data_IF_801320919945
#
_entry.id   IF_801320919945
#
_cell.length_a   1.000
_cell.length_b   1.000
_cell.length_c   1.000
_cell.angle_alpha   90.00
_cell.angle_beta   90.00
_cell.angle_gamma   90.00
#
_symmetry.space_group_name_H-M   'P 1'
#
loop_
_entity.id
_entity.type
_entity.pdbx_description
1 polymer ?
#
# COMPACT_ATOMS: atom_id res chain seq x y z
N UNK A 1 -8.98 -2.27 -60.69
CA UNK A 1 -7.92 -2.37 -61.18
C UNK A 1 -7.00 -3.29 -60.40
N UNK A 2 -6.39 -4.40 -61.46
CA UNK A 2 -5.53 -5.56 -61.21
C UNK A 2 -4.71 -4.93 -59.92
N UNK A 3 -4.53 -6.11 -58.88
CA UNK A 3 -3.20 -7.33 -59.01
C UNK A 3 -1.97 -7.47 -59.42
N UNK A 4 -1.80 -7.96 -58.08
CA UNK A 4 -0.26 -8.48 -58.45
C UNK A 4 0.79 -9.12 -56.85
N UNK A 5 0.53 -9.99 -56.44
CA UNK A 5 1.71 -11.11 -56.34
C UNK A 5 2.92 -10.68 -56.02
N UNK A 6 3.43 -10.87 -54.82
CA UNK A 6 4.03 -13.05 -54.45
C UNK A 6 5.02 -12.46 -53.21
N UNK A 7 4.22 -13.44 -52.08
CA UNK A 7 5.03 -14.68 -52.56
C UNK A 7 6.47 -15.02 -52.34
N UNK A 8 6.98 -15.16 -50.89
CA UNK A 8 8.00 -16.30 -50.61
C UNK A 8 8.46 -16.44 -49.00
N UNK A 9 8.51 -17.74 -48.78
CA UNK A 9 8.62 -18.57 -47.95
C UNK A 9 10.44 -19.00 -47.67
N UNK A 10 11.16 -18.68 -46.31
CA UNK A 10 11.74 -19.71 -45.71
C UNK A 10 12.85 -20.47 -46.63
N UNK A 11 14.19 -20.04 -46.33
CA UNK A 11 15.04 -20.61 -45.71
C UNK A 11 16.18 -20.08 -44.72
N UNK A 12 16.91 -20.92 -43.69
CA UNK A 12 17.95 -20.02 -43.21
C UNK A 12 18.28 -20.22 -41.93
N UNK A 13 18.56 -21.20 -41.47
CA UNK A 13 19.01 -20.73 -39.75
C UNK A 13 20.47 -20.24 -39.28
N UNK A 14 19.90 -19.17 -38.22
CA UNK A 14 21.51 -18.93 -37.72
C UNK A 14 21.00 -19.12 -35.97
N UNK A 15 21.25 -20.40 -35.23
CA UNK A 15 21.30 -20.60 -34.09
C UNK A 15 22.28 -19.30 -33.36
N UNK A 16 21.73 -18.30 -32.07
CA UNK A 16 22.42 -18.07 -31.44
C UNK A 16 21.69 -17.14 -30.49
N UNK A 17 21.66 -17.09 -29.29
CA UNK A 17 21.24 -16.00 -28.24
C UNK A 17 19.83 -16.52 -27.29
N UNK A 18 19.44 -17.95 -26.52
CA UNK A 18 19.05 -17.93 -25.65
C UNK A 18 19.31 -17.36 -23.80
N UNK A 19 18.75 -16.07 -24.05
CA UNK A 19 19.28 -15.55 -22.07
C UNK A 19 17.63 -14.61 -21.96
N UNK A 20 17.17 -15.84 -21.50
CA UNK A 20 16.36 -15.09 -20.45
C UNK A 20 15.93 -13.79 -20.39
N UNK A 21 14.70 -13.65 -20.49
CA UNK A 21 14.26 -12.08 -19.57
C UNK A 21 13.88 -12.31 -18.59
N UNK A 22 14.52 -12.10 -17.31
CA UNK A 22 14.08 -12.17 -16.26
C UNK A 22 13.85 -10.73 -15.56
N UNK A 23 11.99 -11.16 -15.03
CA UNK A 23 11.32 -9.88 -14.68
C UNK A 23 12.04 -9.84 -13.32
N UNK A 24 12.41 -8.14 -13.88
CA UNK A 24 13.15 -7.43 -12.37
C UNK A 24 11.62 -7.43 -11.38
N UNK A 25 11.40 -8.33 -10.58
CA UNK A 25 10.66 -7.42 -9.37
C UNK A 25 11.56 -6.60 -8.58
N UNK A 26 11.40 -5.62 -8.76
CA UNK A 26 12.36 -4.43 -8.07
C UNK A 26 11.27 -4.20 -6.27
N UNK A 27 11.98 -5.11 -5.67
CA UNK A 27 11.91 -4.72 -4.06
C UNK A 27 12.25 -3.36 -3.81
N UNK A 28 12.11 -2.34 -3.33
CA UNK A 28 12.02 -1.38 -2.94
C UNK A 28 12.60 -1.16 -1.37
N UNK A 29 13.94 -1.66 -0.94
CA UNK A 29 14.50 -1.90 0.53
C UNK A 29 14.81 -0.21 0.56
N UNK A 30 14.39 0.36 1.24
CA UNK A 30 14.68 2.10 1.62
C UNK A 30 16.30 1.28 2.32
N UNK A 31 16.95 1.83 2.33
CA UNK A 31 18.29 1.84 3.23
C UNK A 31 18.50 3.64 3.19
N UNK A 32 18.86 4.17 3.95
CA UNK A 32 19.64 5.41 4.16
C UNK A 32 21.02 5.35 4.73
N UNK A 33 21.84 5.39 3.94
CA UNK A 33 23.11 5.80 4.09
C UNK A 33 24.06 6.68 4.92
N UNK A 34 24.61 7.22 5.55
CA UNK A 34 24.99 7.78 6.21
C UNK A 34 26.20 7.75 5.80
N UNK A 35 26.75 9.35 5.01
CA UNK A 35 28.21 9.58 4.40
C UNK A 35 29.44 9.21 5.20
N UNK A 36 30.52 8.03 4.74
CA UNK A 36 31.69 8.06 5.27
C UNK A 36 32.18 9.82 5.35
N UNK A 37 33.21 10.16 6.18
CA UNK A 37 34.58 10.69 6.47
C UNK A 37 35.38 10.16 7.30
N UNK A 38 36.63 10.22 6.00
CA UNK A 38 38.14 9.05 6.08
C UNK A 38 39.02 10.41 7.50
N UNK A 39 38.91 9.28 8.64
CA UNK A 39 40.69 9.47 9.06
C UNK A 39 41.45 8.95 10.63
N UNK A 40 41.97 8.25 10.75
CA UNK A 40 42.78 7.96 11.60
C UNK A 40 42.89 6.79 12.21
N UNK A 41 44.55 6.07 12.09
CA UNK A 41 44.40 4.69 12.62
C UNK A 41 44.43 4.85 14.06
N UNK A 42 44.02 3.20 14.01
CA UNK A 42 43.98 2.28 15.41
C UNK A 42 43.37 1.19 15.72
N UNK A 43 44.10 0.28 15.76
CA UNK A 43 44.23 -1.18 15.73
C UNK A 43 43.11 -0.98 17.32
N UNK A 44 41.99 -1.52 16.57
CA UNK A 44 41.28 -1.98 17.84
C UNK A 44 39.85 -2.72 17.58
N UNK A 45 39.59 -4.45 18.35
CA UNK A 45 39.12 -5.41 17.45
C UNK A 45 37.83 -5.13 17.63
N UNK A 46 36.65 -4.38 16.53
CA UNK A 46 35.45 -3.80 16.82
C UNK A 46 34.74 -5.47 17.31
N UNK A 47 33.78 -5.63 17.87
CA UNK A 47 33.13 -6.29 18.53
C UNK A 47 31.84 -5.92 17.66
N UNK A 48 31.58 -6.62 16.46
CA UNK A 48 29.81 -6.48 16.42
C UNK A 48 29.22 -6.96 17.46
N UNK A 49 29.16 -5.59 17.90
CA UNK A 49 27.52 -5.25 18.86
C UNK A 49 26.16 -5.78 17.58
N UNK A 50 25.77 -7.25 17.74
CA UNK A 50 24.44 -7.18 17.17
C UNK A 50 23.50 -7.10 17.90
N UNK A 51 23.20 -5.96 18.07
CA UNK A 51 22.05 -5.03 18.47
C UNK A 51 21.06 -5.44 17.99
N UNK A 52 20.18 -6.70 18.40
CA UNK A 52 19.02 -7.09 18.38
C UNK A 52 18.16 -6.52 18.44
N UNK A 53 17.22 -5.69 17.62
CA UNK A 53 16.01 -4.74 17.50
C UNK A 53 14.76 -6.09 18.49
N UNK A 54 15.18 -5.92 19.52
CA UNK A 54 13.99 -6.92 20.35
C UNK A 54 12.66 -6.05 20.03
N UNK A 55 11.97 -6.32 19.59
CA UNK A 55 10.52 -5.67 18.72
C UNK A 55 9.85 -6.39 20.14
N UNK A 56 9.25 -5.11 20.63
CA UNK A 56 8.26 -5.28 21.91
C UNK A 56 6.54 -5.76 21.21
N UNK A 57 6.39 -6.47 22.24
CA UNK A 57 4.55 -7.09 21.94
C UNK A 57 3.64 -5.68 21.78
N UNK A 58 3.63 -4.82 20.31
CA UNK A 58 2.77 -4.34 19.92
C UNK A 58 0.81 -5.13 20.93
N UNK A 59 1.05 -4.67 21.98
CA UNK A 59 -0.28 -5.18 22.48
C UNK A 59 -1.30 -4.42 21.84
N UNK A 60 -2.34 -4.67 20.86
CA UNK A 60 -3.31 -3.75 20.05
C UNK A 60 -4.73 -4.00 21.12
N UNK A 61 -5.20 -3.17 21.08
CA UNK A 61 -7.04 -2.88 21.73
C UNK A 61 -7.07 -4.44 21.58
N UNK A 62 -7.46 -5.29 21.98
CA UNK A 62 -8.41 -6.92 22.43
C UNK A 62 -9.85 -6.27 21.75
N UNK A 63 -10.18 -7.23 20.50
CA UNK A 63 -11.43 -7.62 20.05
C UNK A 63 -11.53 -8.53 20.82
N UNK A 64 -13.05 -8.83 21.41
CA UNK A 64 -13.52 -9.56 22.19
C UNK A 64 -13.44 -11.13 22.17
N UNK A 65 -13.07 -12.11 22.39
CA UNK A 65 -13.09 -13.84 22.55
C UNK A 65 -14.25 -14.46 21.53
N UNK A 66 -14.75 -13.58 20.76
CA UNK A 66 -16.47 -14.02 20.60
C UNK A 66 -16.21 -14.45 18.99
N UNK A 67 -17.00 -14.83 18.07
CA UNK A 67 -17.25 -14.37 16.60
C UNK A 67 -16.37 -12.90 16.16
N UNK A 68 -15.59 -12.81 15.08
CA UNK A 68 -15.32 -11.80 14.84
C UNK A 68 -16.38 -11.00 14.63
N UNK A 69 -16.04 -9.78 14.68
CA UNK A 69 -17.11 -8.37 15.21
C UNK A 69 -16.13 -8.12 13.65
N UNK A 70 -17.24 -7.22 12.98
CA UNK A 70 -16.91 -5.94 11.50
C UNK A 70 -16.22 -5.24 12.36
N UNK A 71 -14.86 -4.54 11.77
CA UNK A 71 -14.17 -4.03 12.29
C UNK A 71 -13.79 -2.60 11.30
N UNK A 72 -14.54 -1.69 10.88
CA UNK A 72 -14.72 -0.56 10.30
C UNK A 72 -13.51 0.22 10.32
N UNK A 73 -12.72 0.36 9.29
CA UNK A 73 -11.71 1.23 9.14
C UNK A 73 -11.87 3.06 8.76
N UNK A 74 -13.07 2.58 7.15
CA UNK A 74 -13.70 3.76 6.95
C UNK A 74 -15.30 3.36 6.28
N UNK A 75 -16.39 3.88 6.32
CA UNK A 75 -17.93 3.89 5.94
C UNK A 75 -18.77 4.86 5.42
N UNK A 76 -18.60 6.26 6.75
CA UNK A 76 -18.60 7.67 6.28
C UNK A 76 -17.77 8.55 6.94
N UNK A 77 -17.08 9.90 6.42
CA UNK A 77 -16.87 10.70 6.81
C UNK A 77 -16.81 11.06 8.59
N UNK A 78 -18.02 10.57 8.69
CA UNK A 78 -18.82 11.42 10.35
C UNK A 78 -19.10 10.24 11.06
N UNK A 79 -19.19 9.01 10.40
CA UNK A 79 -19.32 7.54 11.07
C UNK A 79 -18.59 7.40 12.60
N UNK A 80 -18.99 7.68 13.92
CA UNK A 80 -18.22 7.60 15.03
C UNK A 80 -17.67 6.19 15.42
N UNK A 81 -17.61 5.33 14.71
CA UNK A 81 -17.20 4.00 14.40
C UNK A 81 -16.29 3.68 13.73
N UNK A 82 -15.67 4.29 12.90
CA UNK A 82 -14.57 4.22 12.15
C UNK A 82 -13.18 4.47 12.68
N UNK A 83 -12.63 3.31 12.89
CA UNK A 83 -11.07 3.19 13.09
C UNK A 83 -9.86 3.45 12.41
N UNK A 84 -8.77 4.00 13.08
CA UNK A 84 -7.73 4.56 12.51
C UNK A 84 -7.85 5.69 11.69
N UNK A 85 -6.67 6.38 11.35
CA UNK A 85 -6.88 7.75 10.72
C UNK A 85 -5.72 8.26 9.88
N UNK A 86 -6.39 8.28 8.60
CA UNK A 86 -5.48 8.76 7.15
C UNK A 86 -4.16 9.66 7.72
N UNK A 87 -3.31 9.41 8.61
CA UNK A 87 -2.00 10.25 8.96
C UNK A 87 -0.60 9.54 8.42
N UNK A 88 -0.89 8.92 7.59
CA UNK A 88 0.34 8.18 7.13
C UNK A 88 0.94 8.10 5.75
N UNK A 89 1.08 9.52 5.49
CA UNK A 89 1.27 10.28 4.15
C UNK A 89 2.64 9.68 4.18
N UNK A 90 3.22 9.09 2.59
CA UNK A 90 4.58 9.08 2.23
C UNK A 90 4.62 9.23 0.71
N UNK A 91 5.92 9.70 0.42
CA UNK A 91 6.51 9.46 -0.97
C UNK A 91 6.34 11.10 -1.27
N UNK A 92 5.72 11.66 -2.18
CA UNK A 92 5.22 12.55 -2.90
C UNK A 92 3.84 13.12 -2.58
N UNK A 93 4.31 13.37 -1.04
CA UNK A 93 3.01 13.51 -0.37
C UNK A 93 2.39 15.25 -0.47
N UNK A 94 3.45 16.11 -1.08
CA UNK A 94 3.02 17.08 -2.01
C UNK A 94 1.87 16.88 -2.74
N UNK A 95 2.01 15.96 -3.46
CA UNK A 95 1.08 15.65 -4.44
C UNK A 95 -0.65 14.98 -4.24
N UNK A 96 -0.38 15.04 -2.67
CA UNK A 96 -1.65 14.17 -2.25
C UNK A 96 -2.53 15.48 -1.89
N UNK A 97 -3.73 15.41 -2.13
CA UNK A 97 -5.32 15.80 -1.49
C UNK A 97 -6.54 14.49 -0.79
N UNK A 98 -6.70 14.90 -0.19
CA UNK A 98 -7.65 14.09 0.48
C UNK A 98 -8.96 15.02 0.78
N UNK A 99 -10.36 14.11 0.85
CA UNK A 99 -11.35 14.12 1.07
C UNK A 99 -12.37 13.12 1.79
N UNK A 100 -12.16 13.10 3.02
CA UNK A 100 -13.06 12.32 3.95
C UNK A 100 -14.83 12.21 4.04
N UNK A 101 -15.03 13.18 3.53
CA UNK A 101 -16.52 13.70 3.57
C UNK A 101 -16.90 14.30 2.33
N UNK A 102 -16.97 13.51 1.33
CA UNK A 102 -16.82 13.62 -0.37
C UNK A 102 -18.51 13.40 -0.62
N UNK A 103 -19.32 13.93 -0.90
CA UNK A 103 -20.88 14.06 -0.82
C UNK A 103 -21.25 12.99 -2.33
N UNK A 104 -20.05 12.99 -3.27
CA UNK A 104 -21.01 12.46 -5.00
C UNK A 104 -20.60 11.20 -5.22
N UNK A 105 -21.91 10.53 -5.27
CA UNK A 105 -21.28 9.35 -6.03
C UNK A 105 -20.84 8.33 -4.98
N UNK A 106 -21.63 8.33 -3.35
CA UNK A 106 -20.65 7.43 -2.53
C UNK A 106 -21.44 6.06 -2.67
N UNK A 107 -20.56 4.99 -2.48
CA UNK A 107 -20.81 3.64 -2.88
C UNK A 107 -22.45 3.00 -1.34
N UNK A 108 -22.03 3.74 -0.09
CA UNK A 108 -22.74 3.51 1.27
C UNK A 108 -23.21 4.58 1.53
N UNK A 109 -24.15 5.25 2.07
CA UNK A 109 -24.38 6.12 3.62
C UNK A 109 -24.27 7.36 2.86
N UNK A 110 -23.59 8.41 3.07
CA UNK A 110 -23.66 9.58 2.60
C UNK A 110 -22.45 10.37 1.95
N UNK A 111 -21.03 10.13 2.69
CA UNK A 111 -19.79 10.15 1.70
C UNK A 111 -19.19 9.17 2.01
N UNK A 112 -17.78 9.75 0.74
CA UNK A 112 -16.87 8.63 0.06
C UNK A 112 -15.72 9.55 0.68
N UNK A 113 -14.56 8.63 0.55
CA UNK A 113 -12.86 9.07 0.84
C UNK A 113 -12.57 9.59 -0.81
N UNK A 114 -12.52 10.51 -1.09
CA UNK A 114 -11.71 11.08 -2.12
C UNK A 114 -10.28 11.42 -2.00
N UNK A 115 -9.46 11.07 -3.23
CA UNK A 115 -8.13 10.70 -2.89
C UNK A 115 -7.56 11.60 -3.97
N UNK A 116 -6.88 12.63 -4.68
CA UNK A 116 -6.06 13.35 -5.54
C UNK A 116 -4.62 13.16 -5.37
N UNK A 117 -4.47 12.25 -6.19
CA UNK A 117 -2.91 12.64 -6.84
C UNK A 117 -2.05 13.12 -8.41
N UNK A 118 -1.61 14.19 -7.76
CA UNK A 118 -1.22 14.95 -8.64
C UNK A 118 0.38 15.04 -9.91
N UNK A 119 0.87 13.52 -9.32
CA UNK A 119 1.86 13.16 -10.05
C UNK A 119 2.79 14.26 -10.04
N UNK A 120 3.48 14.94 -9.95
CA UNK A 120 4.17 16.24 -10.20
C UNK A 120 5.37 15.98 -10.20
N UNK A 121 5.51 14.75 -8.70
CA UNK A 121 6.86 14.61 -8.03
C UNK A 121 7.92 15.47 -7.20
N UNK A 122 6.44 15.86 -6.28
CA UNK A 122 7.46 17.25 -5.67
C UNK A 122 8.53 17.49 -4.58
N UNK A 123 8.49 15.66 -4.34
CA UNK A 123 9.29 15.56 -3.19
C UNK A 123 10.79 14.10 -3.99
N UNK A 124 10.63 14.24 -5.12
CA UNK A 124 11.38 13.58 -6.05
C UNK A 124 11.07 11.94 -5.95
N UNK A 125 10.33 11.63 -5.00
CA UNK A 125 9.89 9.95 -5.00
C UNK A 125 9.04 9.39 -6.27
N UNK A 126 8.75 9.97 -7.31
CA UNK A 126 7.85 9.71 -8.05
C UNK A 126 6.73 8.82 -7.71
N UNK A 127 6.74 8.37 -6.17
CA UNK A 127 5.16 7.42 -5.96
C UNK A 127 4.70 8.29 -4.71
N UNK A 128 3.21 7.88 -3.87
CA UNK A 128 2.46 8.41 -3.46
C UNK A 128 1.80 7.04 -2.88
N UNK A 129 1.45 7.59 -1.55
CA UNK A 129 0.10 6.77 -0.88
C UNK A 129 0.11 7.15 0.42
N UNK A 130 -1.16 6.61 1.07
CA UNK A 130 -1.82 6.97 2.55
C UNK A 130 -1.70 5.55 3.00
N UNK A 131 -1.25 5.73 4.46
CA UNK A 131 -1.60 4.65 5.60
C UNK A 131 -2.60 5.08 6.23
N UNK A 132 -3.47 4.80 6.63
CA UNK A 132 -4.51 4.83 8.21
C UNK A 132 -3.68 4.42 9.05
N UNK A 133 -3.73 4.75 9.92
CA UNK A 133 -2.91 4.21 11.30
C UNK A 133 -3.24 4.46 12.71
N UNK A 134 -3.11 3.88 13.56
CA UNK A 134 -3.47 4.07 14.89
C UNK A 134 -2.57 3.49 15.77
N UNK A 135 -2.02 4.48 16.62
CA UNK A 135 -2.46 6.07 16.33
C UNK A 135 -1.88 7.08 15.43
N UNK A 136 -2.76 7.86 15.25
CA UNK A 136 -2.02 8.88 14.42
C UNK A 136 -0.48 8.94 13.70
N UNK A 137 -0.07 9.23 12.86
CA UNK A 137 1.66 8.97 12.61
C UNK A 137 2.36 8.16 13.20
N UNK A 138 1.67 7.06 13.88
CA UNK A 138 2.27 5.54 14.37
C UNK A 138 3.27 5.21 12.92
N UNK A 139 4.21 5.23 13.00
CA UNK A 139 5.60 3.74 12.46
C UNK A 139 6.52 3.31 12.73
N UNK A 140 6.00 2.68 14.10
CA UNK A 140 5.85 1.47 14.81
C UNK A 140 7.41 2.14 15.71
N UNK A 141 7.20 3.73 15.68
CA UNK A 141 8.09 4.07 17.01
C UNK A 141 7.06 3.69 18.56
N UNK A 142 6.14 3.87 18.52
CA UNK A 142 5.28 3.86 19.61
C UNK A 142 4.46 2.70 19.60
N UNK A 143 3.65 1.64 20.86
CA UNK A 143 2.35 1.11 20.96
C UNK A 143 0.87 1.47 20.36
N UNK A 144 0.35 0.71 19.72
CA UNK A 144 -0.59 1.41 18.95
C UNK A 144 -1.60 0.05 18.34
N UNK A 145 -2.42 0.20 17.76
CA UNK A 145 -2.86 -0.50 16.88
C UNK A 145 -4.34 -1.26 17.29
N UNK A 146 -4.62 -2.51 16.54
CA UNK A 146 -5.99 -2.37 17.28
C UNK A 146 -5.21 -4.84 16.98
N UNK A 147 -5.83 -5.46 17.51
CA UNK A 147 -6.18 -7.05 17.74
C UNK A 147 -7.18 -7.12 16.73
N UNK A 148 -6.84 -7.67 15.52
CA UNK A 148 -7.89 -8.21 14.54
C UNK A 148 -8.38 -9.56 14.30
N UNK A 149 -7.26 -10.45 15.44
CA UNK A 149 -7.59 -11.68 15.53
C UNK A 149 -9.17 -12.16 15.28
N UNK A 150 -9.33 -13.12 14.08
CA UNK A 150 -10.02 -13.84 13.65
C UNK A 150 -10.62 -13.21 12.80
N UNK A 151 -10.34 -12.19 11.53
CA UNK A 151 -10.27 -11.41 10.54
C UNK A 151 -10.14 -12.20 9.24
N UNK A 152 -10.77 -12.64 8.54
CA UNK A 152 -10.40 -13.70 7.50
C UNK A 152 -10.24 -12.47 6.02
N UNK A 153 -10.78 -11.67 6.13
CA UNK A 153 -10.73 -10.40 4.79
C UNK A 153 -10.66 -9.17 5.12
N UNK A 154 -10.39 -8.26 4.80
CA UNK A 154 -10.68 -6.78 4.62
C UNK A 154 -11.07 -6.88 2.90
N UNK A 155 -12.31 -6.24 3.12
CA UNK A 155 -13.62 -5.84 2.13
C UNK A 155 -13.28 -4.23 1.96
N UNK A 156 -13.05 -3.82 0.28
CA UNK A 156 -13.21 -2.47 0.01
C UNK A 156 -14.27 -2.33 -1.24
N UNK A 157 -14.67 -0.82 -1.38
CA UNK A 157 -14.77 -0.58 -2.10
C UNK A 157 -14.39 0.88 -2.94
N UNK A 158 -13.84 0.93 -4.52
CA UNK A 158 -12.78 1.55 -5.28
C UNK A 158 -13.83 1.73 -6.51
N UNK A 159 -13.61 3.05 -6.78
CA UNK A 159 -13.20 3.25 -8.55
C UNK A 159 -12.69 4.82 -8.41
N UNK A 160 -12.56 4.65 -9.96
CA UNK A 160 -11.75 5.69 -10.63
C UNK A 160 -12.27 6.97 -10.77
N UNK A 161 -12.09 8.38 -11.45
CA UNK A 161 -12.99 9.57 -11.91
C UNK A 161 -13.06 9.11 -13.07
N UNK A 162 -11.89 9.00 -14.09
CA UNK A 162 -11.96 8.84 -15.23
C UNK A 162 -11.80 7.29 -15.75
N UNK A 163 -11.61 6.10 -14.97
CA UNK A 163 -11.80 4.93 -15.30
C UNK A 163 -9.73 4.59 -16.32
N UNK A 164 -9.22 3.21 -15.67
CA UNK A 164 -8.01 3.59 -16.57
C UNK A 164 -7.30 3.56 -14.70
N UNK A 165 -7.35 4.70 -13.81
CA UNK A 165 -6.38 4.66 -12.95
C UNK A 165 -6.12 3.43 -11.99
N UNK A 166 -4.58 3.32 -12.38
CA UNK A 166 -4.17 2.13 -11.62
C UNK A 166 -3.49 2.17 -10.08
N UNK A 167 -3.59 1.97 -9.18
CA UNK A 167 -3.24 1.50 -8.19
C UNK A 167 -2.33 0.09 -7.72
N UNK A 168 -0.69 0.76 -7.36
CA UNK A 168 0.14 -0.46 -7.38
C UNK A 168 -0.17 -1.49 -6.70
N UNK A 169 -0.51 -1.20 -5.15
CA UNK A 169 -0.72 -1.74 -3.67
C UNK A 169 -1.86 -1.13 -3.16
N UNK A 170 -3.12 -2.53 -2.37
CA UNK A 170 -3.44 -2.04 -1.36
C UNK A 170 -3.74 -2.75 -0.42
N UNK A 171 -3.09 -2.46 0.77
CA UNK A 171 -2.36 -3.60 1.93
C UNK A 171 -3.03 -3.14 3.14
N UNK A 172 -2.57 -4.12 4.12
CA UNK A 172 -2.53 -4.06 5.49
C UNK A 172 -1.44 -4.37 6.53
N UNK A 173 -1.22 -3.46 7.11
CA UNK A 173 0.16 -4.15 8.22
C UNK A 173 0.99 -3.93 7.48
N UNK A 174 2.14 -4.34 8.35
CA UNK A 174 3.48 -3.81 7.03
C UNK A 174 4.15 -2.94 7.92
N UNK A 175 3.84 -2.22 8.84
CA UNK A 175 4.60 -1.13 9.43
C UNK A 175 5.73 -1.78 10.03
N UNK A 176 6.48 -1.48 10.25
CA UNK A 176 7.84 -2.03 10.80
C UNK A 176 8.60 -0.97 12.05
N UNK A 177 9.54 -1.17 12.84
CA UNK A 177 9.68 -0.35 14.30
C UNK A 177 10.33 -1.28 15.33
N UNK A 178 10.39 -0.69 16.64
CA UNK A 178 9.93 -1.14 17.94
C UNK A 178 9.00 -1.79 17.83
N UNK A 179 7.51 -1.32 17.57
CA UNK A 179 6.44 -1.93 17.63
C UNK A 179 5.90 -2.23 16.55
N UNK A 180 6.53 -3.08 15.52
CA UNK A 180 6.10 -3.78 14.09
C UNK A 180 4.84 -4.06 14.55
N UNK A 181 3.93 -4.33 13.25
CA UNK A 181 2.88 -4.85 12.81
C UNK A 181 2.91 -6.35 12.75
N UNK A 182 2.59 -7.25 13.53
CA UNK A 182 2.19 -8.69 13.62
C UNK A 182 2.33 -9.22 12.11
N UNK A 183 1.78 -8.77 10.88
CA UNK A 183 1.70 -9.35 10.03
C UNK A 183 1.34 -8.53 8.78
N UNK A 184 1.71 -8.81 7.73
CA UNK A 184 1.09 -7.85 6.27
C UNK A 184 0.32 -8.84 5.70
N UNK A 185 -0.99 -8.19 4.31
CA UNK A 185 -1.26 -8.55 3.25
C UNK A 185 -1.78 -7.45 2.41
N UNK A 186 -2.06 -7.75 1.45
CA UNK A 186 -2.18 -6.89 0.65
C UNK A 186 -2.64 -7.52 -1.30
N UNK A 187 -3.16 -6.72 -1.84
CA UNK A 187 -3.70 -6.84 -3.63
C UNK A 187 -2.85 -5.89 -4.18
N UNK A 188 -2.32 -6.29 -5.62
CA UNK A 188 -2.07 -5.35 -6.83
C UNK A 188 -1.51 -6.13 -7.95
N UNK A 189 -1.23 -5.53 -8.89
CA UNK A 189 -1.99 -3.62 -9.23
C UNK A 189 -3.57 -3.93 -9.55
N UNK A 190 -4.33 -2.73 -9.01
CA UNK A 190 -5.73 -3.06 -9.61
C UNK A 190 -5.63 -1.66 -10.53
N UNK A 191 -6.44 -2.21 -11.50
CA UNK A 191 -6.90 -0.71 -12.27
C UNK A 191 -8.03 -0.55 -12.14
N UNK A 192 -8.70 0.60 -11.86
CA UNK A 192 -9.84 1.18 -11.57
C UNK A 192 -11.04 1.31 -12.33
N UNK A 193 -11.90 0.99 -12.51
CA UNK A 193 -13.14 1.78 -13.56
C UNK A 193 -13.69 3.16 -13.07
N UNK A 194 -14.57 3.60 -13.56
CA UNK A 194 -15.89 4.47 -13.31
C UNK A 194 -16.91 3.90 -12.07
N UNK A 195 -16.70 2.49 -12.23
CA UNK A 195 -18.15 1.48 -11.38
C UNK A 195 -17.82 1.22 -9.97
N UNK A 196 -18.25 1.66 -8.87
CA UNK A 196 -17.75 1.19 -7.40
C UNK A 196 -17.48 -0.33 -7.84
N UNK A 197 -16.37 -1.01 -7.11
CA UNK A 197 -16.05 -2.40 -7.36
C UNK A 197 -15.64 -2.73 -5.94
N UNK A 198 -16.11 -3.95 -5.23
CA UNK A 198 -15.82 -4.69 -4.11
C UNK A 198 -14.27 -5.18 -4.72
N UNK A 199 -13.18 -5.10 -3.67
CA UNK A 199 -11.79 -5.65 -3.80
C UNK A 199 -12.01 -6.49 -2.32
N UNK A 200 -11.21 -7.58 -2.54
CA UNK A 200 -10.80 -8.50 -1.00
C UNK A 200 -9.52 -8.45 -0.90
N UNK A 201 -9.30 -8.19 0.33
CA UNK A 201 -7.65 -8.59 0.82
C UNK A 201 -7.86 -10.14 1.29
N UNK A 202 -6.93 -11.37 1.23
CA UNK A 202 -7.19 -12.55 1.64
C UNK A 202 -6.56 -12.14 2.96
N UNK A 203 -7.19 -12.76 4.55
CA UNK A 203 -6.23 -12.71 5.90
C UNK A 203 -6.54 -14.12 6.33
N UNK A 204 -6.69 -15.02 5.76
CA UNK A 204 -7.04 -16.16 5.93
C UNK A 204 -5.34 -16.87 6.42
N UNK A 205 -4.88 -17.03 7.58
CA UNK A 205 -4.23 -17.88 8.40
C UNK A 205 -2.82 -16.61 9.17
N UNK A 206 -3.19 -15.26 8.68
CA UNK A 206 -2.28 -14.14 8.75
C UNK A 206 -2.29 -13.64 10.41
N UNK A 207 -1.01 -13.72 11.61
CA UNK A 207 -1.22 -12.93 12.62
C UNK A 207 -1.75 -11.40 12.32
N UNK A 208 -2.81 -11.47 13.00
CA UNK A 208 -3.48 -10.17 13.24
C UNK A 208 -3.37 -9.33 14.39
N UNK A 209 -3.03 -10.18 15.16
CA UNK A 209 -2.91 -9.79 16.85
C UNK A 209 -2.84 -8.31 17.29
N UNK A 210 -1.99 -7.63 15.66
CA UNK A 210 -0.91 -6.39 16.48
C UNK A 210 -1.27 -5.32 15.00
N UNK A 211 -2.17 -4.92 14.65
CA UNK A 211 -2.11 -4.25 13.78
C UNK A 211 -2.12 -2.74 13.77
N UNK A 212 -1.67 -1.75 13.31
CA UNK A 212 -1.12 -0.56 13.70
C UNK A 212 -1.38 0.09 12.06
N UNK A 213 -0.86 -0.31 11.18
CA UNK A 213 -1.15 -0.03 9.86
C UNK A 213 -2.74 -0.70 9.40
N UNK A 214 -3.99 -0.28 9.61
CA UNK A 214 -5.43 -0.34 9.40
C UNK A 214 -5.85 -0.81 7.96
N UNK A 215 -5.15 0.38 7.39
CA UNK A 215 -5.40 0.21 5.52
C UNK A 215 -4.40 0.68 5.15
N UNK A 216 -3.80 0.67 3.46
CA UNK A 216 -2.94 1.44 2.77
C UNK A 216 -3.15 1.74 1.36
N UNK A 217 -2.56 2.82 0.64
CA UNK A 217 -2.64 2.37 -0.66
C UNK A 217 -1.67 2.89 -1.20
N UNK A 218 -0.78 2.35 -2.20
CA UNK A 218 0.22 3.57 -3.07
C UNK A 218 0.06 2.95 -4.57
N UNK A 219 0.64 4.34 -5.25
CA UNK A 219 0.67 4.66 -6.63
C UNK A 219 1.88 5.28 -7.32
N UNK A 220 2.33 5.53 -8.47
CA UNK A 220 3.21 6.36 -8.76
C UNK A 220 2.95 6.67 -10.59
N UNK A 221 4.17 7.65 -10.61
CA UNK A 221 3.59 9.02 -12.08
C UNK A 221 3.78 8.01 -13.11
N UNK A 222 4.77 6.57 -13.02
CA UNK A 222 4.99 5.79 -14.39
C UNK A 222 3.28 5.28 -15.02
N UNK A 223 2.64 4.76 -14.15
CA UNK A 223 1.19 4.43 -14.17
C UNK A 223 0.38 5.27 -14.52
N UNK A 224 0.08 6.61 -13.60
CA UNK A 224 -0.52 7.75 -13.46
C UNK A 224 0.27 8.84 -14.16
N UNK A 225 0.53 9.06 -15.47
CA UNK A 225 1.92 9.88 -15.69
C UNK A 225 0.43 11.72 -15.45
N UNK A 226 -0.65 11.61 -15.60
CA UNK A 226 -1.17 12.99 -15.96
C UNK A 226 -1.63 12.85 -13.81
N UNK A 227 -1.43 12.38 -12.80
CA UNK A 227 -1.75 12.07 -11.92
C UNK A 227 -3.34 11.08 -12.09
N UNK A 228 -3.95 11.13 -10.86
CA UNK A 228 -5.29 10.19 -11.02
C UNK A 228 -6.33 10.77 -9.52
N UNK A 229 -7.54 10.31 -9.65
CA UNK A 229 -8.66 10.74 -8.64
C UNK A 229 -9.10 9.81 -8.60
N UNK A 230 -9.37 8.99 -7.28
CA UNK A 230 -10.40 7.96 -6.92
C UNK A 230 -10.66 8.02 -5.99
N UNK A 231 -11.73 6.90 -5.83
CA UNK A 231 -12.65 6.88 -4.57
C UNK A 231 -12.40 5.88 -3.55
N UNK A 232 -12.73 5.32 -2.59
CA UNK A 232 -12.60 4.67 -1.52
C UNK A 232 -13.81 4.83 -0.77
N UNK A 233 -14.51 3.68 -0.34
CA UNK A 233 -16.23 2.97 0.81
C UNK A 233 -15.80 2.12 1.02
N UNK A 234 -16.70 1.80 2.25
CA UNK A 234 -16.45 0.11 3.05
C UNK A 234 -15.50 -0.53 3.34
N UNK A 235 -14.34 0.64 4.03
CA UNK A 235 -13.17 -0.49 4.40
C UNK A 235 -13.51 -1.15 5.19
N UNK A 236 -13.43 -2.22 5.68
CA UNK A 236 -13.97 -2.83 6.37
C UNK A 236 -12.77 -4.55 6.76
N UNK A 237 -12.89 -4.88 8.01
CA UNK A 237 -12.27 -6.49 8.09
C UNK A 237 -13.63 -7.24 8.33
N UNK A 238 -13.46 -8.11 7.98
CA UNK A 238 -14.69 -9.42 8.45
C UNK A 238 -13.87 -10.52 8.54
#
# INVERSE_FOLDING_TARGET
>A
MKSFFTGYTMDGASKQGAKTMRRKIMLWVMMIGVGLILQGCGNTSLKADTETVETKANTGAKVSNGPFKLFKVYTDGSAPDNHYIPSGWMGDYGDLKIDEKFMTNPHSGTTCFKTIYSGKATQGARWAGIYWQNPPNNWGSRPGGYDLTGAKKLTFWARGDKGGERIEEFKIGGITGEYADSDVAGIGPVVLTTEWQEFTIDLEGKDLSSISGGFCWATNIDVNPEGCVFYLDDVKYE
#
